data_IF_972770332175
#
_entry.id   IF_972770332175
#
_cell.length_a   1.000
_cell.length_b   1.000
_cell.length_c   1.000
_cell.angle_alpha   90.00
_cell.angle_beta   90.00
_cell.angle_gamma   90.00
#
_symmetry.space_group_name_H-M   'P 1'
#
loop_
_entity.id
_entity.type
_entity.pdbx_description
1 polymer ?
#
# COMPACT_ATOMS: atom_id res chain seq x y z
N UNK A 1 1.34 48.69 -6.68
CA UNK A 1 1.24 47.93 -7.51
C UNK A 1 1.74 46.75 -7.79
N UNK A 2 3.50 46.85 -7.02
CA UNK A 2 4.36 45.61 -7.03
C UNK A 2 4.47 45.02 -5.99
N UNK A 3 3.74 45.71 -5.08
CA UNK A 3 4.07 44.91 -3.61
C UNK A 3 3.35 43.78 -3.29
N UNK A 4 1.87 43.65 -3.64
CA UNK A 4 0.98 42.67 -3.52
C UNK A 4 0.92 41.49 -4.58
N UNK A 5 1.38 41.95 -5.73
CA UNK A 5 2.16 40.83 -6.48
C UNK A 5 3.49 40.36 -6.60
N UNK A 6 4.34 40.93 -5.55
CA UNK A 6 5.33 39.85 -5.01
C UNK A 6 5.13 39.29 -3.64
N UNK A 7 4.14 39.54 -2.85
CA UNK A 7 3.30 38.31 -2.20
C UNK A 7 2.88 37.87 -2.82
N UNK A 8 2.10 37.80 -4.16
CA UNK A 8 1.13 36.60 -4.59
C UNK A 8 2.12 35.49 -4.84
N UNK A 9 3.27 35.66 -6.00
CA UNK A 9 4.31 35.17 -6.34
C UNK A 9 5.19 34.41 -5.14
N UNK A 10 4.76 34.92 -3.84
CA UNK A 10 5.40 34.19 -2.65
C UNK A 10 4.80 33.37 -2.21
N UNK A 11 3.25 33.36 -2.43
CA UNK A 11 1.93 32.80 -2.13
C UNK A 11 2.16 31.34 -3.41
N UNK A 12 2.33 31.54 -4.20
CA UNK A 12 1.90 30.70 -5.20
C UNK A 12 3.39 29.87 -5.07
N UNK A 13 4.44 30.18 -4.72
CA UNK A 13 5.95 29.12 -4.67
C UNK A 13 5.58 28.61 -3.09
N UNK A 14 5.34 28.63 -2.37
CA UNK A 14 4.73 27.90 -0.95
C UNK A 14 3.61 26.94 -1.57
N UNK A 15 2.65 26.86 -2.06
CA UNK A 15 1.96 26.39 -2.76
C UNK A 15 2.09 25.32 -3.50
N UNK A 16 2.74 25.42 -4.50
CA UNK A 16 3.48 24.70 -5.38
C UNK A 16 4.36 23.44 -4.33
N UNK A 17 4.60 23.63 -3.15
CA UNK A 17 5.13 22.62 -2.13
C UNK A 17 4.29 21.60 -1.34
N UNK A 18 2.82 21.69 -2.26
CA UNK A 18 2.06 20.79 -1.12
C UNK A 18 1.57 19.36 -2.11
N UNK A 19 2.03 19.51 -3.19
CA UNK A 19 1.66 18.50 -4.49
C UNK A 19 2.70 18.10 -5.46
N UNK A 20 3.97 17.45 -4.66
CA UNK A 20 5.01 16.29 -4.69
C UNK A 20 5.34 15.77 -4.25
N UNK A 21 4.48 15.46 -3.15
CA UNK A 21 4.65 14.33 -2.29
C UNK A 21 4.88 13.12 -2.90
N UNK A 22 5.56 12.41 -4.29
CA UNK A 22 5.61 11.55 -4.46
C UNK A 22 6.92 10.72 -3.61
N UNK A 23 5.99 9.77 -2.74
CA UNK A 23 6.76 8.94 -1.88
C UNK A 23 7.12 7.73 -2.74
N UNK A 24 8.88 8.36 -2.58
CA UNK A 24 9.96 7.18 -2.14
C UNK A 24 10.86 7.93 -1.14
N UNK A 25 11.27 7.23 -0.33
CA UNK A 25 12.23 6.94 0.57
C UNK A 25 12.29 8.10 2.07
N UNK A 26 11.40 8.47 2.58
CA UNK A 26 11.76 8.65 4.08
C UNK A 26 10.89 7.31 5.35
N UNK A 27 12.33 6.23 5.87
CA UNK A 27 11.47 4.76 6.38
C UNK A 27 11.68 3.98 5.71
N UNK A 28 12.19 3.48 4.69
CA UNK A 28 12.38 1.71 5.08
C UNK A 28 12.14 1.04 6.41
N UNK A 29 10.59 1.56 6.69
CA UNK A 29 9.68 0.53 7.59
C UNK A 29 8.53 -0.35 6.42
N UNK A 30 9.97 -1.15 5.35
CA UNK A 30 9.52 -1.85 4.18
C UNK A 30 8.73 -3.44 4.93
N UNK A 31 7.46 -2.78 5.45
CA UNK A 31 6.60 -4.23 5.46
C UNK A 31 5.76 -4.19 3.74
N UNK A 32 7.15 -4.10 2.84
CA UNK A 32 6.58 -5.25 1.54
C UNK A 32 6.43 -6.13 2.13
N UNK A 33 5.38 -6.24 2.42
CA UNK A 33 5.47 -8.06 3.45
C UNK A 33 5.16 -9.11 2.20
N UNK A 34 5.28 -8.82 0.95
CA UNK A 34 5.50 -9.77 -0.67
C UNK A 34 6.61 -10.34 -0.88
N UNK A 35 7.72 -9.55 -0.12
CA UNK A 35 8.86 -9.38 -0.88
C UNK A 35 10.32 -10.11 0.45
N UNK A 36 9.63 -10.47 1.74
CA UNK A 36 10.20 -10.93 2.29
C UNK A 36 10.49 -12.18 2.57
N UNK A 37 11.23 -13.53 2.09
CA UNK A 37 11.02 -14.39 2.06
C UNK A 37 11.27 -15.32 3.12
N UNK A 38 11.58 -14.81 3.90
CA UNK A 38 11.97 -15.69 5.07
C UNK A 38 10.37 -15.20 6.09
N UNK A 39 9.37 -15.08 6.07
CA UNK A 39 8.02 -14.54 6.40
C UNK A 39 7.37 -15.43 5.37
N UNK A 40 6.75 -16.55 6.09
CA UNK A 40 5.25 -16.83 5.34
C UNK A 40 4.10 -15.93 6.17
N UNK A 41 3.46 -15.34 5.16
CA UNK A 41 2.20 -14.89 5.83
C UNK A 41 1.52 -15.43 5.89
N UNK A 42 1.15 -16.66 5.15
CA UNK A 42 0.11 -17.81 5.64
C UNK A 42 0.35 -18.78 7.06
N UNK A 43 1.33 -18.20 7.50
CA UNK A 43 1.45 -18.51 9.55
C UNK A 43 -0.11 -17.73 10.12
N UNK A 44 -0.38 -16.81 9.13
CA UNK A 44 -0.93 -15.30 9.74
C UNK A 44 -2.32 -15.10 9.71
N UNK A 45 -2.33 -16.24 8.72
CA UNK A 45 -3.71 -16.19 7.62
C UNK A 45 -4.72 -17.40 7.66
N UNK A 46 -5.34 -17.55 7.93
CA UNK A 46 -6.43 -18.72 8.36
C UNK A 46 -7.68 -18.36 7.07
N UNK A 47 -7.72 -19.00 6.12
CA UNK A 47 -8.81 -19.27 5.43
C UNK A 47 -9.84 -20.13 5.63
N UNK A 48 -11.03 -19.55 5.77
CA UNK A 48 -12.38 -20.21 6.33
C UNK A 48 -12.67 -21.05 5.32
N UNK A 49 -13.40 -22.24 5.90
CA UNK A 49 -14.54 -22.97 4.90
C UNK A 49 -13.20 -24.01 4.28
N UNK A 50 -12.22 -24.39 4.88
CA UNK A 50 -11.41 -25.32 4.10
C UNK A 50 -10.60 -24.40 2.68
N UNK A 51 -10.26 -23.50 2.68
CA UNK A 51 -9.58 -22.85 1.96
C UNK A 51 -8.37 -23.29 2.24
N UNK A 52 -7.09 -22.78 1.16
CA UNK A 52 -5.87 -23.07 1.40
C UNK A 52 -5.23 -21.34 0.81
N UNK A 53 -4.24 -21.15 2.15
CA UNK A 53 -3.73 -20.23 2.01
C UNK A 53 -2.62 -20.19 0.86
N UNK A 54 -2.31 -19.27 -0.28
CA UNK A 54 -0.82 -18.88 -0.83
C UNK A 54 -0.43 -17.74 -0.55
N UNK A 55 1.10 -17.79 -0.62
CA UNK A 55 1.45 -16.46 -0.99
C UNK A 55 1.30 -15.95 -2.33
N UNK A 56 1.16 -14.37 -2.36
CA UNK A 56 0.64 -14.14 -3.80
C UNK A 56 1.28 -12.77 -3.57
N UNK A 57 2.46 -12.15 -4.52
CA UNK A 57 3.03 -11.14 -4.54
C UNK A 57 1.99 -10.16 -5.33
N UNK A 58 1.46 -10.69 -5.98
CA UNK A 58 0.29 -9.58 -7.31
C UNK A 58 -0.57 -9.08 -6.73
N UNK A 59 -0.98 -9.50 -5.18
CA UNK A 59 -1.94 -8.48 -4.28
C UNK A 59 -1.25 -7.91 -3.34
N UNK A 60 -2.03 -6.77 -2.64
CA UNK A 60 -1.91 -5.60 -2.20
C UNK A 60 -1.07 -6.23 -0.51
N UNK A 61 -2.12 -7.56 -0.20
CA UNK A 61 -2.13 -7.83 0.62
C UNK A 61 -0.87 -9.23 0.43
N UNK A 62 -0.40 -9.68 -0.23
CA UNK A 62 0.54 -10.29 -0.09
C UNK A 62 0.45 -12.27 -0.13
N UNK A 63 -1.48 -12.16 -0.08
CA UNK A 63 -1.81 -13.48 0.24
C UNK A 63 -3.19 -13.96 -0.67
N UNK A 64 -3.56 -14.88 -0.94
CA UNK A 64 -4.68 -15.00 -1.83
C UNK A 64 -5.25 -16.54 -0.95
N UNK A 65 -6.36 -16.28 -0.55
CA UNK A 65 -7.01 -17.74 -0.45
C UNK A 65 -8.00 -18.24 -1.42
N UNK A 66 -7.22 -19.93 -1.84
CA UNK A 66 -7.97 -20.69 -2.76
C UNK A 66 -9.34 -21.03 -2.05
N UNK A 67 -10.32 -20.67 -2.36
CA UNK A 67 -11.54 -21.16 -1.75
C UNK A 67 -12.05 -22.35 -2.47
N UNK A 68 -12.95 -23.34 -1.41
CA UNK A 68 -13.80 -24.07 -1.87
C UNK A 68 -14.92 -24.16 -2.95
N UNK A 69 -15.24 -24.43 -3.84
CA UNK A 69 -16.85 -24.47 -4.69
C UNK A 69 -17.44 -23.90 -3.64
N UNK A 70 -18.46 -22.54 -3.90
CA UNK A 70 -19.66 -22.04 -3.55
C UNK A 70 -19.31 -20.94 -2.35
N UNK A 71 -17.83 -20.74 -2.20
CA UNK A 71 -17.01 -19.56 -1.00
C UNK A 71 -16.73 -18.59 -1.98
N UNK A 72 -16.56 -17.38 -0.92
CA UNK A 72 -15.93 -16.09 -2.40
C UNK A 72 -15.31 -15.32 -0.76
N UNK A 73 -14.83 -14.32 -1.55
CA UNK A 73 -14.27 -13.23 -0.69
C UNK A 73 -12.83 -13.38 -1.03
N UNK A 74 -12.39 -12.57 0.33
CA UNK A 74 -10.41 -12.36 0.78
C UNK A 74 -9.77 -13.83 1.51
N UNK A 75 -10.98 -14.18 2.26
CA UNK A 75 -10.62 -15.28 3.11
C UNK A 75 -12.07 -16.85 3.22
N UNK A 76 -12.64 -16.96 1.81
CA UNK A 76 -13.69 -17.66 1.74
C UNK A 76 -14.78 -18.48 2.50
#
# INVERSE_FOLDING_TARGET
>A
MGSLYMFTIIVLSLSTRADAFKHRSDRQIQIDQCLNPDVDICDFIECENGGSCMKDSTTTDCFKCICVAGFTGKIC
#
